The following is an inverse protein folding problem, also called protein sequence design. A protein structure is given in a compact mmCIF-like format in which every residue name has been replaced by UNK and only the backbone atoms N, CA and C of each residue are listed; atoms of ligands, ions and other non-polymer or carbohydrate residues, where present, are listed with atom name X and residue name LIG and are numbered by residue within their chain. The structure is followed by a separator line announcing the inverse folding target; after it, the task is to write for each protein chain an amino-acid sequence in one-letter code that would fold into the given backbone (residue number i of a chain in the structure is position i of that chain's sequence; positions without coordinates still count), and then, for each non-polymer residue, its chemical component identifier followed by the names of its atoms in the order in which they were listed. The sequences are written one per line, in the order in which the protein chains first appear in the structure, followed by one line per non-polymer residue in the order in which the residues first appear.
data_IF_228582966087
#
_entry.id   IF_228582966087
#
_cell.length_a   1.000
_cell.length_b   1.000
_cell.length_c   1.000
_cell.angle_alpha   90.00
_cell.angle_beta   90.00
_cell.angle_gamma   90.00
#
_symmetry.space_group_name_H-M   'P 1'
#
loop_
_entity.id
_entity.type
_entity.pdbx_description
1 polymer ?
#
# COMPACT_ATOMS: atom_id res chain seq x y z
N UNK A 1 4.77 -5.83 1.34
CA UNK A 1 4.16 -4.94 2.90
C UNK A 1 2.66 -5.07 2.40
N UNK A 2 2.00 -5.16 2.97
CA UNK A 2 0.38 -5.29 2.77
C UNK A 2 0.27 -3.75 2.27
N UNK A 3 -1.19 -3.71 1.89
CA UNK A 3 -1.78 -2.10 1.51
C UNK A 3 -2.12 -1.23 2.64
N UNK A 4 -1.30 -0.75 3.12
CA UNK A 4 -1.79 0.25 4.17
C UNK A 4 -3.03 1.59 3.47
N UNK A 5 -3.45 2.31 4.89
CA UNK A 5 -4.88 3.13 4.90
C UNK A 5 -3.82 4.77 3.72
N UNK A 6 -4.77 5.67 3.43
CA UNK A 6 -4.47 6.54 3.05
C UNK A 6 -3.53 7.47 3.78
N UNK A 7 -3.94 7.69 4.97
CA UNK A 7 -3.04 8.49 5.67
C UNK A 7 -2.14 7.94 6.42
N UNK A 8 -1.83 6.46 6.73
CA UNK A 8 -0.64 5.69 6.76
C UNK A 8 0.16 6.34 5.49
N UNK A 9 -0.08 6.14 4.61
CA UNK A 9 0.58 5.85 3.20
C UNK A 9 1.60 7.57 2.94
N UNK A 10 0.61 8.40 3.12
CA UNK A 10 0.70 9.87 3.36
C UNK A 10 1.95 10.59 4.10
N UNK A 11 1.85 9.60 5.41
CA UNK A 11 2.67 9.69 6.94
C UNK A 11 4.05 9.15 6.28
N UNK A 12 3.96 7.63 6.21
CA UNK A 12 5.60 6.96 5.09
C UNK A 12 6.21 8.03 4.00
N UNK A 13 5.52 8.63 2.89
CA UNK A 13 6.10 9.38 1.63
C UNK A 13 6.43 10.71 2.59
N UNK A 14 5.63 11.22 3.81
CA UNK A 14 6.90 12.69 4.43
C UNK A 14 7.99 12.37 5.39
N UNK A 15 8.10 10.96 5.82
CA UNK A 15 9.30 10.47 6.43
C UNK A 15 10.46 9.90 5.19
N UNK A 16 10.52 9.19 4.75
CA UNK A 16 10.77 9.44 3.12
C UNK A 16 11.45 10.51 2.85
N UNK A 17 10.49 11.16 2.39
CA UNK A 17 11.01 12.80 2.10
C UNK A 17 12.11 13.47 3.24
N UNK A 18 12.42 12.77 4.69
CA UNK A 18 12.73 13.47 5.36
C UNK A 18 12.05 14.69 6.35
N UNK A 19 10.67 15.16 5.84
CA UNK A 19 9.28 16.11 5.52
C UNK A 19 8.92 15.90 7.11
N UNK A 20 8.67 14.80 7.60
CA UNK A 20 7.79 14.49 8.74
C UNK A 20 8.75 15.00 10.08
N UNK A 21 7.67 15.94 10.83
CA UNK A 21 8.23 16.84 11.87
C UNK A 21 7.61 16.51 13.18
N UNK A 22 5.77 15.41 13.35
CA UNK A 22 5.46 15.87 14.40
C UNK A 22 5.48 15.23 14.96
N UNK A 23 6.01 15.68 16.89
CA UNK A 23 6.48 15.65 18.00
C UNK A 23 5.53 14.00 18.09
N UNK A 24 6.49 13.26 18.70
CA UNK A 24 5.61 11.06 19.42
C UNK A 24 4.66 11.38 19.94
N UNK A 25 4.41 12.38 20.86
CA UNK A 25 3.14 12.75 22.01
C UNK A 25 1.72 13.16 20.81
N UNK A 26 1.97 13.67 19.79
CA UNK A 26 0.99 14.13 18.94
C UNK A 26 0.34 13.18 17.59
N UNK A 27 0.99 12.08 17.45
CA UNK A 27 0.98 11.12 16.28
C UNK A 27 -0.42 10.67 16.50
N UNK A 28 -1.07 10.54 15.14
CA UNK A 28 -2.35 9.73 15.47
C UNK A 28 -1.56 8.13 15.31
N UNK A 29 -2.95 7.03 15.48
CA UNK A 29 -2.38 5.82 14.94
C UNK A 29 -1.94 5.66 13.95
N UNK A 30 -2.15 6.26 12.98
CA UNK A 30 -1.88 5.74 11.28
C UNK A 30 0.01 6.31 11.33
N UNK A 31 0.20 7.67 11.95
CA UNK A 31 1.72 8.13 11.68
C UNK A 31 2.26 7.16 12.58
N UNK A 32 1.68 6.92 14.11
CA UNK A 32 2.27 5.50 14.66
C UNK A 32 2.92 4.37 13.54
N UNK A 33 1.90 3.95 13.37
CA UNK A 33 1.78 2.84 12.12
C UNK A 33 2.81 3.13 10.84
N UNK A 34 3.21 4.15 10.03
CA UNK A 34 3.78 4.80 9.57
C UNK A 34 5.17 4.38 10.25
N UNK A 35 5.57 5.16 11.30
CA UNK A 35 6.61 5.55 11.83
C UNK A 35 7.37 3.61 11.98
N UNK A 36 6.51 2.75 12.18
CA UNK A 36 6.69 1.53 12.60
C UNK A 36 7.46 0.70 11.18
N UNK A 37 6.50 1.22 10.36
CA UNK A 37 7.04 0.67 8.89
C UNK A 37 7.64 1.22 7.65
N UNK A 38 7.99 2.88 8.37
CA UNK A 38 9.47 3.28 7.76
C UNK A 38 10.40 2.58 8.48
N UNK A 39 10.84 2.62 10.16
CA UNK A 39 11.99 2.23 10.12
C UNK A 39 12.18 0.55 10.13
N UNK A 40 10.73 -0.24 9.93
CA UNK A 40 11.23 -1.82 9.59
C UNK A 40 11.41 -1.77 7.70
N UNK A 41 11.26 -0.86 7.12
CA UNK A 41 11.63 -1.24 5.47
C UNK A 41 12.29 -0.13 4.82
N UNK A 42 13.06 0.85 5.83
CA UNK A 42 13.25 1.91 5.65
C UNK A 42 14.46 2.07 4.12
N UNK A 43 15.30 0.75 3.87
CA UNK A 43 16.27 0.54 2.94
C UNK A 43 15.88 0.20 1.67
N UNK A 44 14.41 -0.33 1.82
CA UNK A 44 13.58 -1.09 1.02
C UNK A 44 12.71 -0.06 0.28
N UNK A 45 12.38 1.28 0.85
CA UNK A 45 11.46 2.02 0.84
C UNK A 45 12.02 3.29 -0.20
N UNK A 46 11.33 3.54 -1.77
CA UNK A 46 11.76 4.37 -2.81
C UNK A 46 10.70 5.36 -3.25
N UNK A 47 10.62 6.44 -3.35
CA UNK A 47 9.72 7.49 -4.13
C UNK A 47 10.51 7.70 -5.07
N UNK A 48 9.22 8.01 -6.56
CA UNK A 48 8.86 8.03 -7.58
C UNK A 48 8.28 8.88 -8.16
N UNK A 49 8.48 10.41 -8.57
CA UNK A 49 7.31 11.48 -8.80
C UNK A 49 7.66 11.34 -10.42
N UNK A 50 5.65 10.71 -10.79
CA UNK A 50 5.06 10.96 -11.71
C UNK A 50 4.10 11.34 -12.03
N UNK A 51 4.26 12.73 -12.86
CA UNK A 51 3.10 13.95 -13.13
C UNK A 51 2.72 14.36 -12.31
N UNK A 52 3.73 14.78 -11.63
CA UNK A 52 3.54 15.70 -9.91
C UNK A 52 3.22 14.70 -8.55
N UNK A 53 3.42 13.58 -9.23
CA UNK A 53 2.52 12.90 -8.19
C UNK A 53 3.95 12.10 -7.64
N UNK A 54 3.89 12.05 -6.06
CA UNK A 54 5.09 10.92 -5.35
C UNK A 54 4.32 9.46 -5.24
N UNK A 55 4.82 8.74 -6.20
CA UNK A 55 4.69 7.33 -6.09
C UNK A 55 5.31 6.28 -5.20
N UNK A 56 5.02 5.90 -4.23
CA UNK A 56 5.61 4.98 -3.06
C UNK A 56 6.09 3.73 -3.40
N UNK A 57 7.16 3.29 -2.99
CA UNK A 57 7.33 1.67 -3.53
C UNK A 57 7.78 1.26 -2.14
N UNK A 58 7.71 -0.34 -2.50
CA UNK A 58 8.69 -0.72 -1.60
C UNK A 58 9.17 -1.59 -2.12
N UNK A 59 10.40 -2.09 -2.09
CA UNK A 59 10.84 -3.43 -2.70
C UNK A 59 10.75 -3.74 -4.30
N UNK A 60 10.74 -1.97 -4.92
CA UNK A 60 10.44 -2.11 -6.30
C UNK A 60 9.49 -2.09 -6.93
N UNK A 61 8.36 -2.63 -5.95
CA UNK A 61 6.85 -2.95 -6.19
C UNK A 61 6.68 -1.41 -5.63
N UNK A 62 5.14 -0.95 -6.23
CA UNK A 62 4.21 0.00 -5.94
C UNK A 62 3.23 -0.41 -4.70
N UNK A 63 3.40 0.24 -3.50
CA UNK A 63 2.92 0.17 -2.40
C UNK A 63 1.52 0.91 -3.17
N UNK A 64 0.31 0.40 -2.78
CA UNK A 64 -1.50 0.33 -2.48
C UNK A 64 -1.92 0.80 -1.26
N UNK A 65 -2.59 1.81 -1.56
CA UNK A 65 -3.46 2.34 -0.56
C UNK A 65 -4.45 1.03 -0.73
N UNK A 66 -5.37 1.05 0.51
CA UNK A 66 -5.85 0.23 0.76
C UNK A 66 -7.36 0.31 0.30
N UNK A 67 -8.08 1.60 0.17
CA UNK A 67 -9.20 2.15 -0.37
C UNK A 67 -9.17 1.93 -1.79
N UNK A 68 -7.74 2.08 -2.62
CA UNK A 68 -7.88 1.96 -3.78
C UNK A 68 -8.22 0.22 -4.71
N UNK A 69 -7.40 -0.67 -3.44
CA UNK A 69 -7.86 -1.98 -3.83
C UNK A 69 -8.95 -2.07 -3.50
N UNK A 70 -9.42 -1.95 -2.27
CA UNK A 70 -11.09 -2.23 -2.02
C UNK A 70 -12.19 -1.35 -3.14
N UNK A 71 -11.91 0.10 -3.84
CA UNK A 71 -12.11 0.02 -5.56
C UNK A 71 -12.55 -0.91 -6.51
N UNK A 72 -10.99 -1.09 -6.45
CA UNK A 72 -11.23 -1.84 -7.92
C UNK A 72 -11.74 -3.59 -7.61
N UNK A 73 -11.42 -4.22 -6.16
CA UNK A 73 -12.38 -4.89 -6.19
C UNK A 73 -14.11 -5.45 -6.37
N UNK A 74 -14.29 -4.37 -5.63
CA UNK A 74 -15.95 -3.22 -5.74
C UNK A 74 -16.07 -3.52 -7.25
N UNK A 75 -15.33 -2.70 -8.19
CA UNK A 75 -15.81 -2.51 -9.30
C UNK A 75 -15.58 -3.96 -10.56
N UNK A 76 -14.59 -4.67 -10.15
CA UNK A 76 -14.85 -5.93 -10.22
C UNK A 76 -15.69 -7.01 -9.76
N UNK A 77 -16.41 -6.51 -8.91
CA UNK A 77 -17.41 -7.66 -7.95
C UNK A 77 -18.98 -6.97 -8.99
N UNK A 78 -19.27 -5.96 -9.13
CA UNK A 78 -20.42 -5.16 -10.13
C UNK A 78 -19.99 -5.54 -11.44
N UNK A 79 -18.77 -6.04 -12.32
CA UNK A 79 -18.94 -6.89 -13.84
C UNK A 79 -19.69 -7.90 -13.37
N UNK A 80 -19.41 -8.86 -12.59
CA UNK A 80 -19.53 -10.14 -12.46
C UNK A 80 -21.10 -10.51 -11.74
N UNK A 81 -21.92 -11.23 -12.46
CA UNK A 81 -23.28 -11.54 -11.86
C UNK A 81 -22.97 -12.96 -11.22
N UNK A 82 -23.89 -13.17 -10.00
CA UNK A 82 -23.39 -14.34 -9.09
C UNK A 82 -22.73 -15.01 -8.66
N UNK A 83 -22.21 -16.44 -8.31
CA UNK A 83 -21.06 -16.69 -7.18
C UNK A 83 -19.89 -16.67 -8.01
N UNK A 84 -19.54 -16.14 -9.36
CA UNK A 84 -18.42 -16.16 -9.44
C UNK A 84 -17.65 -14.38 -8.49
N UNK A 85 -18.62 -13.63 -8.37
CA UNK A 85 -18.46 -12.06 -7.59
C UNK A 85 -17.16 -12.46 -6.56
N UNK A 86 -17.82 -13.48 -6.04
CA UNK A 86 -17.05 -14.19 -4.47
C UNK A 86 -16.06 -14.74 -4.56
N UNK A 87 -15.52 -15.75 -5.61
CA UNK A 87 -15.45 -15.90 -5.94
C UNK A 87 -13.71 -15.35 -6.34
N UNK A 88 -13.82 -14.47 -7.29
CA UNK A 88 -13.43 -13.46 -7.81
C UNK A 88 -12.71 -12.76 -6.71
N UNK A 89 -13.41 -12.30 -5.78
CA UNK A 89 -12.93 -11.14 -5.22
C UNK A 89 -11.95 -11.97 -3.82
N UNK A 90 -12.13 -13.52 -3.70
CA UNK A 90 -11.15 -14.62 -2.65
C UNK A 90 -9.51 -14.25 -3.59
N UNK A 91 -10.29 -14.98 -4.86
CA UNK A 91 -9.02 -14.93 -6.12
C UNK A 91 -7.94 -14.21 -6.09
N UNK A 92 -8.55 -12.64 -5.88
CA UNK A 92 -7.74 -11.45 -6.33
C UNK A 92 -7.15 -11.21 -5.07
N UNK A 93 -7.47 -11.24 -3.68
CA UNK A 93 -7.03 -10.92 -2.50
C UNK A 93 -5.44 -12.01 -2.63
N UNK A 94 -5.97 -13.83 -3.07
CA UNK A 94 -5.08 -14.29 -3.34
C UNK A 94 -3.90 -14.19 -4.64
N UNK A 95 -4.29 -13.99 -5.84
CA UNK A 95 -3.47 -13.90 -6.68
C UNK A 95 -2.34 -12.22 -6.52
N UNK A 96 -2.98 -11.25 -6.09
CA UNK A 96 -2.22 -10.49 -5.28
C UNK A 96 -1.20 -10.56 -4.37
N UNK A 97 -1.40 -11.97 -3.02
CA UNK A 97 -0.51 -11.85 -2.00
C UNK A 97 0.92 -12.49 -3.06
N UNK A 98 0.33 -13.80 -3.76
CA UNK A 98 1.52 -14.39 -4.74
C UNK A 98 1.77 -13.85 -5.55
N UNK A 99 1.57 -12.69 -6.38
CA UNK A 99 2.30 -11.40 -7.22
C UNK A 99 3.21 -11.17 -6.35
N UNK A 100 3.03 -10.81 -5.48
CA UNK A 100 3.88 -10.15 -4.43
C UNK A 100 5.19 -10.94 -4.03
N UNK A 101 4.94 -12.09 -3.79
CA UNK A 101 6.36 -13.16 -3.56
C UNK A 101 6.84 -14.00 -4.88
N UNK A 102 6.26 -13.86 -6.25
CA UNK A 102 6.73 -14.57 -6.70
C UNK A 102 7.82 -14.21 -8.24
N UNK A 103 8.35 -12.99 -7.61
CA UNK A 103 9.16 -12.32 -8.39
C UNK A 103 10.78 -12.27 -7.00
N UNK A 104 10.70 -12.87 -6.20
CA UNK A 104 11.61 -13.48 -5.39
C UNK A 104 12.59 -14.69 -5.69
N UNK A 105 12.56 -15.59 -7.20
CA UNK A 105 12.66 -16.71 -7.39
C UNK A 105 13.19 -16.62 -9.04
N UNK A 106 13.37 -15.24 -9.50
CA UNK A 106 14.45 -15.29 -10.90
C UNK A 106 15.82 -14.52 -10.70
#
# INVERSE_FOLDING_TARGET
MRPVSNDTYNAIVQMVKGKYKKAVRDQTRAEKNAAVLFWRYRDKLSIKVRNGKSILFHDKKRLVIQECMSDMIRKKQLKLKGSGARSLAYEMKHIWYQRTESKDSS
#
